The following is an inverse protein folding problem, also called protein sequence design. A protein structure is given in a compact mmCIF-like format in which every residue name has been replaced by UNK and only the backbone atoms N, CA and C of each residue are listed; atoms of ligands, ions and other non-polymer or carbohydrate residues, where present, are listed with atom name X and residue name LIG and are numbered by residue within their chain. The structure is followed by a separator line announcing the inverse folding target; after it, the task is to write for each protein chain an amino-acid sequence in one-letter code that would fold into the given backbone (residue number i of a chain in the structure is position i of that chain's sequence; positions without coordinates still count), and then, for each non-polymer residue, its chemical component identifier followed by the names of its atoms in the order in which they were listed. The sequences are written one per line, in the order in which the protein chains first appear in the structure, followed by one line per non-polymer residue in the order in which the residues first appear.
data_IF_470450094127
#
_entry.id   IF_470450094127
#
_cell.length_a   1.000
_cell.length_b   1.000
_cell.length_c   1.000
_cell.angle_alpha   90.00
_cell.angle_beta   90.00
_cell.angle_gamma   90.00
#
_symmetry.space_group_name_H-M   'P 1'
#
loop_
_entity.id
_entity.type
_entity.pdbx_description
1 polymer ?
#
# COMPACT_ATOMS: atom_id res chain seq x y z
N UNK A 1 -13.38 -4.68 -12.49
CA UNK A 1 -12.82 -5.10 -13.82
C UNK A 1 -11.40 -4.31 -13.83
N UNK A 2 -10.58 -5.45 -13.09
CA UNK A 2 -9.12 -4.67 -12.82
C UNK A 2 -7.94 -3.29 -14.10
N UNK A 3 -8.44 -2.24 -13.88
CA UNK A 3 -7.82 -1.99 -14.98
C UNK A 3 -6.43 -1.48 -14.63
N UNK A 4 -5.52 -2.53 -15.11
CA UNK A 4 -3.94 -2.78 -14.92
C UNK A 4 -3.64 -1.66 -16.31
N UNK A 5 -3.09 -0.48 -15.37
CA UNK A 5 -2.35 0.57 -16.70
C UNK A 5 -0.90 -0.07 -17.07
N UNK A 6 -0.72 -1.19 -17.94
CA UNK A 6 -0.06 -1.65 -18.76
C UNK A 6 1.20 -0.68 -19.05
N UNK A 7 1.95 -0.27 -18.47
CA UNK A 7 2.68 0.28 -19.16
C UNK A 7 4.29 -0.67 -19.42
N UNK A 8 4.46 -0.64 -21.49
CA UNK A 8 5.27 -1.13 -22.19
C UNK A 8 6.20 -0.77 -21.92
N UNK A 9 7.57 -0.58 -21.18
CA UNK A 9 8.75 -0.05 -21.31
C UNK A 9 9.43 -1.39 -19.96
N UNK A 10 9.98 -2.32 -20.57
CA UNK A 10 11.34 -2.82 -20.15
C UNK A 10 12.44 -2.12 -19.64
N UNK A 11 12.60 -1.92 -18.42
CA UNK A 11 13.41 -1.35 -17.59
C UNK A 11 13.29 -0.33 -16.72
N UNK A 12 12.16 -0.07 -16.18
CA UNK A 12 12.22 1.05 -15.10
C UNK A 12 11.54 -0.05 -13.66
N UNK A 13 12.57 0.29 -13.11
CA UNK A 13 12.01 -0.49 -11.81
C UNK A 13 11.12 0.45 -11.19
N UNK A 14 10.03 -0.11 -10.84
CA UNK A 14 8.51 0.34 -10.04
C UNK A 14 9.09 1.18 -8.84
N UNK A 15 8.92 2.79 -8.67
CA UNK A 15 9.92 3.59 -7.96
C UNK A 15 8.36 3.51 -7.00
N UNK A 16 7.41 2.84 -6.82
CA UNK A 16 6.48 2.35 -5.50
C UNK A 16 5.83 1.24 -5.95
N UNK A 17 5.34 0.53 -5.36
CA UNK A 17 3.89 -0.71 -5.08
C UNK A 17 2.62 0.06 -4.89
N UNK A 18 1.53 -0.18 -5.80
CA UNK A 18 0.93 0.57 -6.03
C UNK A 18 -0.33 -0.15 -6.26
N UNK A 19 -1.82 -0.03 -5.53
CA UNK A 19 -2.69 -0.76 -5.96
C UNK A 19 -4.14 0.35 -4.99
N UNK A 20 -5.25 0.15 -5.82
CA UNK A 20 -6.89 0.46 -5.31
C UNK A 20 -7.29 -0.88 -4.14
N UNK A 21 -7.74 -0.24 -3.06
CA UNK A 21 -8.23 -1.14 -1.53
C UNK A 21 -9.50 -0.61 -1.52
N UNK A 22 -10.36 -1.68 -0.90
CA UNK A 22 -11.38 -0.89 -0.23
C UNK A 22 -10.84 -0.22 1.15
N UNK A 23 -11.09 0.45 1.62
CA UNK A 23 -11.02 0.87 3.08
C UNK A 23 -10.46 0.13 3.98
N UNK A 24 -11.26 -0.79 4.01
CA UNK A 24 -11.70 -1.69 5.24
C UNK A 24 -10.48 -2.92 5.04
N UNK A 25 -9.80 -2.93 3.64
CA UNK A 25 -8.96 -3.99 3.51
C UNK A 25 -7.35 -3.33 3.90
N UNK A 26 -7.04 -1.94 3.76
CA UNK A 26 -6.29 -1.51 3.83
C UNK A 26 -5.17 -2.25 5.40
N UNK A 27 -5.76 -2.40 6.58
CA UNK A 27 -5.50 -2.66 7.77
C UNK A 27 -4.94 -4.19 7.60
N UNK A 28 -5.71 -5.42 6.83
CA UNK A 28 -5.43 -6.60 7.12
C UNK A 28 -3.99 -6.55 6.10
N UNK A 29 -4.24 -5.95 4.77
CA UNK A 29 -2.96 -5.62 4.54
C UNK A 29 -1.31 -5.53 5.17
N UNK A 30 -2.19 -4.46 5.48
CA UNK A 30 -0.34 -4.24 6.45
C UNK A 30 -0.11 -4.69 7.81
N UNK A 31 -1.32 -5.55 8.13
CA UNK A 31 -0.74 -6.74 8.83
C UNK A 31 -0.17 -7.94 8.24
N UNK A 32 -0.71 -8.09 7.15
CA UNK A 32 0.05 -9.65 6.08
C UNK A 32 1.33 -9.02 5.93
N UNK A 33 1.71 -8.39 5.32
CA UNK A 33 2.76 -7.40 5.04
C UNK A 33 3.90 -7.60 5.96
N UNK A 34 3.55 -7.21 7.47
CA UNK A 34 4.08 -7.18 8.60
C UNK A 34 4.27 -8.77 9.27
N UNK A 35 3.55 -9.67 8.64
CA UNK A 35 3.84 -11.01 9.51
C UNK A 35 3.80 -11.86 8.65
N UNK A 36 4.32 -11.72 7.12
CA UNK A 36 4.66 -12.51 6.20
C UNK A 36 5.54 -12.51 5.26
N UNK A 37 5.70 -11.23 5.26
CA UNK A 37 6.83 -10.41 4.25
C UNK A 37 7.68 -10.29 5.09
N UNK A 38 8.26 -9.23 6.11
CA UNK A 38 8.90 -8.34 6.64
C UNK A 38 8.85 -8.82 8.11
N UNK A 39 10.76 -9.08 8.34
CA UNK A 39 10.89 -10.12 9.81
C UNK A 39 10.50 -8.56 10.82
N UNK A 40 10.17 -7.55 10.83
CA UNK A 40 9.73 -6.78 11.88
C UNK A 40 8.92 -5.75 10.80
N UNK A 41 7.88 -5.80 10.55
CA UNK A 41 6.55 -4.74 9.91
C UNK A 41 6.24 -3.61 10.73
N UNK A 42 5.29 -2.74 10.27
CA UNK A 42 4.12 -2.02 11.09
C UNK A 42 3.56 -2.53 12.41
N UNK A 43 4.10 -1.43 13.21
CA UNK A 43 3.18 -1.90 14.51
C UNK A 43 2.06 -1.60 14.56
N UNK A 44 0.86 -2.09 15.22
CA UNK A 44 -0.36 -1.91 15.09
C UNK A 44 -1.17 -0.77 15.64
N UNK A 45 -0.02 0.12 16.08
CA UNK A 45 0.16 1.44 16.71
C UNK A 45 -0.01 2.80 15.12
N UNK A 46 1.06 1.84 14.42
CA UNK A 46 1.10 2.55 12.89
C UNK A 46 0.04 2.23 12.08
N UNK A 47 -0.53 1.03 12.28
CA UNK A 47 -1.60 0.66 10.90
C UNK A 47 -2.58 1.00 11.73
N UNK A 48 -3.02 1.48 12.75
CA UNK A 48 -3.93 2.31 13.55
C UNK A 48 -4.03 3.89 12.92
N UNK A 49 -2.47 4.45 12.98
CA UNK A 49 -2.44 5.82 12.64
C UNK A 49 -2.92 6.43 11.38
N UNK A 50 -2.51 4.82 10.67
CA UNK A 50 -2.78 4.91 8.90
C UNK A 50 -3.89 5.07 8.77
N UNK A 51 -4.33 3.91 9.45
CA UNK A 51 -5.84 4.07 8.80
C UNK A 51 -6.89 5.46 9.57
N UNK A 52 -6.36 5.87 10.76
CA UNK A 52 -7.44 7.10 10.84
C UNK A 52 -6.58 8.18 10.35
N UNK A 53 -5.65 8.30 9.65
CA UNK A 53 -5.23 9.40 8.90
C UNK A 53 -5.90 9.02 7.95
N UNK A 54 -6.03 7.87 7.14
CA UNK A 54 -7.10 7.96 5.57
C UNK A 54 -8.42 8.15 5.47
N UNK A 55 -9.17 7.80 6.90
CA UNK A 55 -10.54 7.84 7.34
C UNK A 55 -10.75 9.53 7.25
N UNK A 56 -9.92 10.32 7.96
CA UNK A 56 -10.02 11.46 7.85
C UNK A 56 -10.26 12.26 6.79
N UNK A 57 -9.69 12.19 5.14
CA UNK A 57 -9.18 12.55 4.21
C UNK A 57 -10.86 12.52 3.49
N UNK A 58 -11.03 13.49 2.80
CA UNK A 58 -12.62 13.39 2.57
C UNK A 58 -12.92 14.60 1.50
N UNK A 59 -11.65 15.00 0.54
CA UNK A 59 -11.98 15.53 -0.61
C UNK A 59 -11.31 14.92 -1.38
N UNK A 60 -12.34 14.47 -2.50
CA UNK A 60 -12.04 14.23 -3.85
C UNK A 60 -10.77 14.01 -4.11
N UNK A 61 -10.37 13.30 -5.04
CA UNK A 61 -8.56 13.07 -5.35
C UNK A 61 -7.41 13.95 -4.62
N UNK A 62 -8.17 13.79 -3.53
CA UNK A 62 -7.01 14.19 -1.91
C UNK A 62 -5.48 12.97 -2.23
N UNK A 63 -4.34 13.44 -2.22
CA UNK A 63 -3.08 12.85 -2.13
C UNK A 63 -2.22 13.46 -0.87
N UNK A 64 -2.12 12.51 -0.24
CA UNK A 64 -1.34 12.62 1.12
C UNK A 64 0.01 11.89 1.61
N UNK A 65 0.84 12.35 1.84
CA UNK A 65 1.82 11.15 2.71
C UNK A 65 1.30 11.31 4.13
N UNK A 66 1.56 9.95 4.61
CA UNK A 66 0.85 9.54 5.29
C UNK A 66 2.41 9.39 6.52
N UNK A 67 3.20 8.83 5.93
CA UNK A 67 4.97 9.11 6.87
C UNK A 67 5.39 7.81 6.28
N UNK A 68 6.79 7.78 6.90
CA UNK A 68 7.99 6.89 6.89
C UNK A 68 8.41 5.77 7.87
N UNK A 69 8.16 4.50 7.54
CA UNK A 69 8.10 3.79 8.64
C UNK A 69 9.27 2.57 8.34
N UNK A 70 10.07 2.24 9.43
CA UNK A 70 11.29 1.69 9.57
C UNK A 70 10.86 0.04 9.80
N UNK A 71 10.97 -0.90 8.91
CA UNK A 71 10.79 -2.01 9.03
C UNK A 71 12.13 -2.58 8.86
N UNK A 72 12.15 -3.98 9.09
CA UNK A 72 13.15 -4.93 8.41
C UNK A 72 12.87 -6.16 7.24
N UNK A 73 13.73 -6.09 6.44
CA UNK A 73 13.80 -6.95 5.31
C UNK A 73 14.72 -7.85 5.44
N UNK A 74 14.55 -9.43 5.42
CA UNK A 74 15.92 -10.29 5.00
C UNK A 74 16.92 -9.46 5.93
N UNK A 75 16.69 -9.57 6.93
CA UNK A 75 17.50 -9.21 8.11
C UNK A 75 18.24 -7.75 8.18
N UNK A 76 17.71 -6.95 7.49
CA UNK A 76 18.28 -5.60 6.89
C UNK A 76 17.44 -4.55 7.20
N UNK A 77 17.53 -3.52 7.97
CA UNK A 77 16.81 -2.46 8.25
C UNK A 77 16.40 -1.57 6.39
N UNK A 78 15.37 -1.20 6.43
CA UNK A 78 14.75 -0.74 5.47
C UNK A 78 13.35 0.58 6.09
N UNK A 79 13.32 1.73 4.71
CA UNK A 79 12.39 2.08 5.49
C UNK A 79 11.27 2.25 4.51
N UNK A 80 9.94 1.90 4.18
CA UNK A 80 8.69 2.16 3.61
C UNK A 80 8.44 3.72 3.67
N UNK A 81 7.88 4.38 2.81
CA UNK A 81 7.01 5.64 2.90
C UNK A 81 5.90 5.23 2.57
N UNK A 82 5.07 5.70 2.96
CA UNK A 82 3.05 5.28 2.58
C UNK A 82 2.70 7.28 2.28
N UNK A 83 2.56 6.99 0.49
CA UNK A 83 1.11 7.94 0.16
C UNK A 83 -0.24 7.19 0.08
N UNK A 84 -1.00 7.85 0.19
CA UNK A 84 -2.40 7.42 0.02
C UNK A 84 -3.10 8.67 -1.05
N UNK A 85 -3.73 8.00 -1.76
CA UNK A 85 -4.67 8.87 -2.63
C UNK A 85 -6.29 8.47 -2.41
N UNK A 86 -6.95 9.29 -2.29
CA UNK A 86 -8.94 8.74 -2.66
C UNK A 86 -9.39 9.42 -3.33
N UNK A 87 -10.19 8.39 -4.18
CA UNK A 87 -11.44 8.74 -4.64
C UNK A 87 -12.52 8.82 -4.83
N UNK A 88 -13.10 9.63 -4.73
CA UNK A 88 -14.86 9.75 -4.15
C UNK A 88 -15.84 9.74 -5.51
N UNK A 89 -16.44 8.46 -5.84
CA UNK A 89 -17.63 8.77 -6.53
C UNK A 89 -18.73 8.08 -6.37
N UNK A 90 -19.75 8.98 -6.70
CA UNK A 90 -21.35 8.64 -5.97
C UNK A 90 -21.21 7.83 -4.79
N UNK A 91 -20.97 8.56 -3.48
CA UNK A 91 -20.77 7.78 -2.28
C UNK A 91 -19.91 6.66 -1.93
N UNK A 92 -19.21 6.08 -2.94
CA UNK A 92 -18.02 5.33 -3.08
C UNK A 92 -16.79 6.23 -2.63
N UNK A 93 -15.84 5.32 -2.07
CA UNK A 93 -14.53 5.82 -1.51
C UNK A 93 -13.84 4.26 -2.31
N UNK A 94 -12.60 4.83 -2.94
CA UNK A 94 -11.24 4.21 -3.18
C UNK A 94 -10.49 4.52 -2.42
N UNK A 95 -9.35 4.02 -2.11
CA UNK A 95 -8.40 4.63 -1.40
C UNK A 95 -7.33 3.55 -2.43
N UNK A 96 -6.28 4.17 -2.84
CA UNK A 96 -5.07 4.33 -3.63
C UNK A 96 -3.88 3.98 -2.58
N UNK A 97 -3.32 3.12 -1.98
CA UNK A 97 -2.26 3.02 -1.42
C UNK A 97 -0.75 2.59 -2.43
N UNK A 98 0.05 3.54 -2.06
CA UNK A 98 1.32 4.02 -2.42
C UNK A 98 2.30 3.37 -1.19
N UNK A 99 3.58 2.91 -2.13
CA UNK A 99 4.27 2.40 -1.11
C UNK A 99 5.85 2.49 -1.39
N UNK A 100 6.69 3.10 -1.51
CA UNK A 100 7.51 3.79 -1.43
C UNK A 100 8.78 2.98 -0.93
N UNK A 101 9.50 2.35 -1.50
CA UNK A 101 11.25 1.74 -0.57
C UNK A 101 12.24 1.29 -1.83
N UNK A 102 13.20 0.50 -1.28
CA UNK A 102 14.11 -0.03 -1.97
C UNK A 102 13.43 -0.82 -3.09
N UNK A 103 13.92 -0.97 -4.39
CA UNK A 103 13.69 -1.71 -5.61
C UNK A 103 13.13 -3.21 -5.20
N UNK A 104 13.91 -3.95 -4.96
CA UNK A 104 13.78 -4.98 -4.63
C UNK A 104 12.30 -5.41 -3.81
N UNK A 105 12.28 -4.92 -2.33
CA UNK A 105 11.24 -4.45 -1.64
C UNK A 105 10.10 -4.22 -2.09
N UNK A 106 10.03 -3.25 -3.22
CA UNK A 106 9.13 -2.84 -4.10
C UNK A 106 8.24 -3.70 -4.41
N UNK A 107 8.78 -4.88 -5.81
CA UNK A 107 8.27 -5.74 -6.64
C UNK A 107 7.63 -6.95 -5.32
N UNK A 108 8.32 -7.58 -4.57
CA UNK A 108 7.59 -7.90 -3.50
C UNK A 108 6.59 -7.63 -2.90
N UNK A 109 6.14 -5.82 -2.22
CA UNK A 109 5.07 -5.73 -1.93
C UNK A 109 3.98 -5.75 -2.60
N UNK A 110 4.30 -5.49 -4.41
CA UNK A 110 3.62 -5.15 -5.56
C UNK A 110 2.86 -6.51 -5.82
N UNK A 111 3.56 -7.79 -5.49
CA UNK A 111 3.09 -9.06 -5.52
C UNK A 111 2.45 -9.39 -4.54
N UNK A 112 2.59 -9.34 -2.95
CA UNK A 112 1.95 -9.38 -2.56
C UNK A 112 0.05 -8.82 -1.93
N UNK A 113 0.19 -7.32 -2.81
CA UNK A 113 -1.38 -6.53 -3.12
C UNK A 113 -1.67 -7.50 -4.12
N UNK A 114 -1.28 -8.04 -5.56
CA UNK A 114 -1.78 -8.79 -6.54
C UNK A 114 -2.48 -9.71 -5.39
N UNK A 115 -1.62 -10.90 -4.80
CA UNK A 115 -2.22 -11.80 -4.11
C UNK A 115 -3.08 -11.49 -3.01
N UNK A 116 -3.18 -10.49 -2.07
CA UNK A 116 -4.33 -10.19 -1.61
C UNK A 116 -5.52 -9.39 -2.29
N UNK A 117 -5.32 -9.22 -3.13
CA UNK A 117 -6.74 -8.56 -4.13
C UNK A 117 -7.24 -10.26 -4.69
N UNK A 118 -6.48 -11.21 -5.08
CA UNK A 118 -6.56 -12.13 -5.55
C UNK A 118 -7.53 -12.90 -4.23
N UNK A 119 -7.22 -12.99 -3.33
CA UNK A 119 -7.49 -13.65 -2.44
C UNK A 119 -9.35 -13.42 -1.94
N UNK A 120 -9.10 -12.09 -1.78
CA UNK A 120 -10.28 -10.91 -1.49
C UNK A 120 -11.45 -11.36 -2.34
N UNK A 121 -11.64 -12.03 -3.67
CA UNK A 121 -12.20 -12.67 -4.84
C UNK A 121 -12.43 -11.11 -5.23
N UNK A 122 -11.73 -10.47 -6.15
CA UNK A 122 -11.46 -9.58 -6.90
C UNK A 122 -12.26 -9.86 -8.38
#
# INVERSE_FOLDING_TARGET
MFSKKENINNDEVPLAAGMNFDLEQVQPFLKRLSSSVLDSGFTSREINNIYAQIEKMNKDNEIKEIGTFNVIYKGKQAEIRIEVEIHIEDHSREVVLLMYTDPELVEIIDEEMMKHAEEIGA
#
